data_IF_193291285271
#
_entry.id   IF_193291285271
#
_cell.length_a   1.000
_cell.length_b   1.000
_cell.length_c   1.000
_cell.angle_alpha   90.00
_cell.angle_beta   90.00
_cell.angle_gamma   90.00
#
_symmetry.space_group_name_H-M   'P 1'
#
loop_
_entity.id
_entity.type
_entity.pdbx_description
1 polymer ?
#
# COMPACT_ATOMS: atom_id res chain seq x y z
N UNK A 1 16.46 -1.90 -41.47
CA UNK A 1 15.98 -2.07 -40.85
C UNK A 1 14.37 -2.53 -41.58
N UNK A 2 13.22 -3.66 -41.65
CA UNK A 2 12.53 -4.48 -42.49
C UNK A 2 11.40 -3.47 -41.78
N UNK A 3 10.44 -3.09 -43.30
CA UNK A 3 9.02 -2.30 -43.40
C UNK A 3 8.26 -3.52 -43.32
N UNK A 4 7.57 -4.37 -42.14
CA UNK A 4 6.84 -4.92 -42.75
C UNK A 4 5.71 -4.93 -43.18
N UNK A 5 5.30 -3.58 -43.45
CA UNK A 5 3.95 -3.60 -44.20
C UNK A 5 4.11 -3.27 -45.96
N UNK A 6 5.38 -3.46 -46.19
CA UNK A 6 5.82 -3.71 -47.64
C UNK A 6 6.27 -4.77 -48.39
N UNK A 7 5.78 -6.21 -47.08
CA UNK A 7 6.54 -8.03 -47.15
C UNK A 7 5.39 -8.50 -46.69
N UNK A 8 4.07 -8.40 -46.65
CA UNK A 8 3.28 -9.12 -45.93
C UNK A 8 3.74 -10.65 -46.52
N UNK A 9 4.69 -11.47 -46.87
CA UNK A 9 4.89 -12.99 -47.07
C UNK A 9 5.63 -13.40 -45.99
N UNK A 10 6.73 -12.20 -45.28
CA UNK A 10 7.46 -12.05 -44.18
C UNK A 10 6.24 -11.85 -42.70
N UNK A 11 5.26 -11.14 -43.15
CA UNK A 11 4.30 -11.13 -42.36
C UNK A 11 3.62 -12.56 -41.77
N UNK A 12 3.31 -13.03 -42.73
CA UNK A 12 2.28 -14.05 -42.36
C UNK A 12 3.22 -15.33 -41.95
N UNK A 13 4.55 -15.37 -42.87
CA UNK A 13 5.20 -16.82 -41.88
C UNK A 13 6.06 -16.38 -40.09
N UNK A 14 5.70 -14.80 -39.91
CA UNK A 14 6.27 -13.87 -38.73
C UNK A 14 5.02 -14.61 -38.23
N UNK A 15 3.74 -14.55 -38.13
CA UNK A 15 2.41 -15.00 -37.71
C UNK A 15 2.34 -17.11 -37.64
N UNK A 16 3.23 -17.99 -38.69
CA UNK A 16 3.36 -19.17 -38.42
C UNK A 16 4.42 -19.26 -37.18
N UNK A 17 5.56 -18.68 -37.50
CA UNK A 17 6.69 -19.36 -36.34
C UNK A 17 7.01 -18.98 -35.09
N UNK A 18 6.17 -17.53 -35.07
CA UNK A 18 5.98 -17.38 -33.21
C UNK A 18 5.91 -17.83 -32.14
N UNK A 19 4.64 -18.52 -32.75
CA UNK A 19 3.92 -19.11 -31.57
C UNK A 19 4.58 -20.66 -31.48
N UNK A 20 4.89 -20.81 -29.97
CA UNK A 20 5.70 -21.88 -29.43
C UNK A 20 7.56 -21.70 -29.75
N UNK A 21 7.82 -21.20 -30.42
CA UNK A 21 9.14 -21.00 -30.70
C UNK A 21 9.80 -20.23 -29.60
N UNK A 22 10.96 -20.40 -29.51
CA UNK A 22 11.90 -19.60 -28.92
C UNK A 22 12.42 -18.28 -29.87
N UNK A 23 12.74 -17.26 -29.71
CA UNK A 23 14.06 -15.95 -29.84
C UNK A 23 14.75 -16.69 -30.49
N UNK A 24 15.18 -17.20 -30.54
CA UNK A 24 16.27 -18.28 -30.95
C UNK A 24 16.23 -18.78 -32.40
N UNK A 25 15.18 -19.68 -32.26
CA UNK A 25 14.71 -20.59 -33.46
C UNK A 25 14.24 -19.48 -34.36
N UNK A 26 12.77 -18.68 -33.79
CA UNK A 26 12.37 -17.80 -34.67
C UNK A 26 13.43 -17.02 -36.05
N UNK A 27 14.77 -16.22 -35.00
CA UNK A 27 15.67 -15.92 -36.03
C UNK A 27 16.17 -16.74 -37.11
N UNK A 28 16.40 -18.31 -36.66
CA UNK A 28 17.07 -19.33 -37.27
C UNK A 28 16.17 -19.29 -38.35
N UNK A 29 14.69 -19.99 -38.08
CA UNK A 29 13.74 -20.05 -38.87
C UNK A 29 13.70 -19.34 -40.33
N UNK A 30 13.52 -18.04 -39.89
CA UNK A 30 13.18 -16.89 -40.91
C UNK A 30 14.13 -16.73 -41.90
N UNK A 31 15.61 -16.80 -40.96
CA UNK A 31 17.29 -16.52 -41.95
C UNK A 31 16.61 -18.05 -42.85
N UNK A 32 16.63 -18.94 -42.81
CA UNK A 32 16.48 -20.21 -43.61
C UNK A 32 15.67 -19.59 -44.79
N UNK A 33 14.77 -19.11 -44.62
CA UNK A 33 13.28 -19.06 -44.95
C UNK A 33 13.56 -17.31 -46.46
N UNK A 34 14.18 -16.73 -46.08
CA UNK A 34 14.54 -15.28 -46.87
C UNK A 34 15.67 -15.26 -46.64
N UNK A 35 16.69 -15.79 -46.04
CA UNK A 35 18.57 -15.07 -46.09
C UNK A 35 18.61 -13.81 -45.03
N UNK A 36 17.72 -13.44 -44.44
CA UNK A 36 17.28 -12.00 -43.13
C UNK A 36 17.43 -12.50 -41.85
N UNK A 37 18.58 -11.96 -41.69
CA UNK A 37 18.85 -11.77 -40.18
C UNK A 37 18.00 -10.96 -39.36
N UNK A 38 16.92 -11.31 -37.99
CA UNK A 38 15.96 -10.32 -37.31
C UNK A 38 16.87 -10.36 -35.98
N UNK A 39 16.90 -8.84 -35.91
CA UNK A 39 17.10 -8.67 -34.39
C UNK A 39 16.92 -8.86 -33.29
N UNK A 40 16.74 -9.33 -31.99
CA UNK A 40 16.13 -9.03 -31.06
C UNK A 40 15.03 -8.15 -30.93
N UNK A 41 15.33 -7.18 -31.36
CA UNK A 41 14.62 -5.96 -30.93
C UNK A 41 12.97 -6.22 -32.23
N UNK A 42 13.51 -6.52 -33.16
CA UNK A 42 12.28 -6.71 -34.60
C UNK A 42 11.72 -8.07 -34.06
N UNK A 43 12.36 -8.89 -33.33
CA UNK A 43 11.06 -9.82 -32.94
C UNK A 43 10.16 -9.73 -31.74
N UNK A 44 10.63 -8.96 -31.02
CA UNK A 44 9.86 -8.60 -29.94
C UNK A 44 8.97 -7.56 -30.19
N UNK A 45 9.37 -6.02 -30.87
CA UNK A 45 8.57 -5.25 -31.77
C UNK A 45 7.82 -6.16 -32.52
N UNK A 46 7.65 -6.99 -33.27
CA UNK A 46 6.61 -7.98 -34.09
C UNK A 46 5.36 -8.58 -32.83
N UNK A 47 6.08 -9.55 -32.11
CA UNK A 47 5.34 -10.21 -31.12
C UNK A 47 4.41 -9.19 -30.35
N UNK A 48 5.08 -7.78 -30.15
CA UNK A 48 4.37 -6.45 -29.24
C UNK A 48 3.18 -5.92 -29.92
N UNK A 49 3.42 -5.85 -31.34
CA UNK A 49 2.33 -5.10 -31.84
C UNK A 49 1.42 -5.71 -32.20
N UNK A 50 1.59 -7.19 -32.39
CA UNK A 50 0.20 -7.94 -33.09
C UNK A 50 0.19 -8.61 -32.15
N UNK A 51 0.06 -8.64 -30.89
CA UNK A 51 -0.42 -9.18 -29.15
C UNK A 51 -0.16 -10.68 -29.20
N UNK A 52 1.31 -11.28 -30.07
CA UNK A 52 1.48 -12.42 -29.65
C UNK A 52 1.95 -12.65 -28.43
N UNK A 53 1.04 -13.89 -28.24
CA UNK A 53 2.24 -15.26 -26.64
C UNK A 53 3.38 -15.46 -27.34
N UNK A 54 4.07 -15.10 -26.36
CA UNK A 54 5.49 -16.36 -26.62
C UNK A 54 5.84 -17.30 -27.46
N UNK A 55 4.14 -17.87 -26.48
CA UNK A 55 4.16 -19.73 -26.25
C UNK A 55 5.26 -20.47 -25.97
N UNK A 56 6.17 -20.48 -25.05
CA UNK A 56 7.28 -21.11 -24.96
C UNK A 56 6.69 -21.19 -23.22
N UNK A 57 6.67 -22.39 -22.99
CA UNK A 57 6.56 -22.12 -21.29
C UNK A 57 7.90 -22.04 -20.79
N UNK A 58 8.14 -21.30 -20.36
CA UNK A 58 9.84 -21.05 -20.10
C UNK A 58 9.74 -20.24 -18.66
N UNK A 59 9.88 -20.41 -17.44
CA UNK A 59 10.30 -20.18 -16.24
C UNK A 59 8.63 -19.35 -15.42
N UNK A 60 7.95 -19.66 -15.60
CA UNK A 60 6.75 -19.69 -14.82
C UNK A 60 6.61 -21.28 -14.38
N UNK A 61 6.45 -20.93 -12.62
CA UNK A 61 6.18 -22.01 -11.86
C UNK A 61 4.86 -22.27 -12.32
N UNK A 62 4.13 -23.57 -12.34
CA UNK A 62 3.18 -24.18 -12.04
C UNK A 62 2.56 -24.09 -10.86
N UNK A 63 0.74 -23.54 -11.29
CA UNK A 63 0.00 -23.21 -9.66
C UNK A 63 0.58 -24.48 -8.77
N UNK A 64 0.85 -24.04 -7.61
CA UNK A 64 1.06 -25.80 -6.68
C UNK A 64 2.99 -26.27 -6.58
N UNK A 65 3.71 -25.66 -7.66
CA UNK A 65 4.85 -25.32 -7.66
C UNK A 65 5.69 -25.59 -6.19
N UNK A 66 6.06 -26.53 -5.79
CA UNK A 66 6.44 -26.45 -4.32
C UNK A 66 8.43 -26.17 -4.31
N UNK A 67 8.81 -25.14 -3.88
CA UNK A 67 10.11 -24.77 -3.97
C UNK A 67 11.15 -26.21 -3.61
N UNK A 68 12.16 -26.30 -4.23
CA UNK A 68 13.01 -27.20 -4.04
C UNK A 68 13.96 -27.30 -2.46
N UNK A 69 13.88 -26.20 -1.91
CA UNK A 69 14.00 -25.89 -0.98
C UNK A 69 13.23 -25.50 0.45
N UNK A 70 11.86 -25.67 -0.01
CA UNK A 70 10.77 -25.51 0.96
C UNK A 70 11.08 -26.42 2.02
N UNK A 71 11.32 -26.15 3.68
CA UNK A 71 11.40 -27.22 4.52
C UNK A 71 12.69 -27.40 4.77
N UNK A 72 14.00 -27.40 3.83
CA UNK A 72 15.29 -27.42 3.67
C UNK A 72 15.58 -27.05 4.96
N UNK A 73 16.66 -27.48 5.55
CA UNK A 73 16.94 -27.08 6.81
C UNK A 73 18.45 -26.26 6.40
N UNK A 74 19.40 -25.33 6.50
CA UNK A 74 20.59 -25.78 5.88
C UNK A 74 22.03 -26.62 6.77
N UNK A 75 22.47 -27.24 6.05
CA UNK A 75 23.77 -27.66 6.79
C UNK A 75 24.47 -27.30 7.44
N UNK A 76 25.00 -27.46 8.60
CA UNK A 76 25.63 -27.03 9.79
C UNK A 76 27.23 -26.69 9.20
N UNK A 77 27.40 -26.51 8.02
CA UNK A 77 28.59 -26.01 7.45
C UNK A 77 28.13 -24.91 6.89
N UNK A 78 27.06 -25.23 5.84
CA UNK A 78 26.53 -23.89 5.35
C UNK A 78 26.31 -22.87 6.39
N UNK A 79 25.38 -23.12 7.39
CA UNK A 79 24.70 -22.05 7.96
C UNK A 79 25.87 -21.45 8.96
N UNK A 80 26.89 -22.40 8.94
CA UNK A 80 28.30 -21.71 9.72
C UNK A 80 29.05 -20.81 9.08
N UNK A 81 29.30 -21.07 7.29
CA UNK A 81 29.52 -19.55 7.01
C UNK A 81 28.96 -19.14 6.36
N UNK A 82 27.80 -18.96 6.42
CA UNK A 82 26.64 -17.75 6.36
C UNK A 82 26.36 -17.18 7.30
N UNK A 83 26.79 -17.96 8.57
CA UNK A 83 26.26 -17.01 9.62
C UNK A 83 26.43 -15.63 10.28
N UNK A 84 27.70 -15.16 9.42
CA UNK A 84 28.24 -13.97 9.50
C UNK A 84 27.95 -12.90 8.89
N UNK A 85 27.00 -13.14 7.80
CA UNK A 85 25.84 -12.30 7.02
C UNK A 85 24.77 -12.52 7.45
N UNK A 86 24.18 -13.39 8.17
CA UNK A 86 22.84 -13.30 8.41
C UNK A 86 22.72 -12.33 9.59
N UNK A 87 21.34 -11.58 9.45
CA UNK A 87 20.52 -10.54 10.35
C UNK A 87 20.62 -11.71 11.58
N UNK A 88 21.04 -10.88 12.44
CA UNK A 88 20.77 -11.81 14.13
C UNK A 88 19.62 -11.32 14.77
N UNK A 89 18.73 -11.75 15.56
CA UNK A 89 17.52 -11.42 16.04
C UNK A 89 17.99 -9.98 17.23
N UNK A 90 17.23 -9.06 16.98
CA UNK A 90 17.57 -7.79 17.23
C UNK A 90 18.60 -6.75 16.36
N UNK A 91 18.64 -7.23 15.27
CA UNK A 91 19.63 -6.16 14.70
C UNK A 91 18.63 -5.50 13.96
N UNK A 92 19.08 -3.81 14.38
CA UNK A 92 17.98 -2.74 13.48
C UNK A 92 19.11 -2.29 12.62
N UNK A 93 18.45 -2.34 11.20
CA UNK A 93 18.76 -1.59 10.24
C UNK A 93 19.78 -0.37 10.23
N UNK A 94 20.76 -0.19 9.60
CA UNK A 94 21.10 1.61 9.44
C UNK A 94 20.27 2.51 9.42
N UNK A 95 19.37 2.49 8.73
CA UNK A 95 18.64 3.85 8.54
C UNK A 95 16.94 3.76 9.23
N UNK A 96 17.51 2.81 10.57
CA UNK A 96 15.76 2.41 11.63
C UNK A 96 16.27 4.08 12.38
N UNK A 97 14.22 4.84 12.04
CA UNK A 97 14.39 5.82 12.85
C UNK A 97 14.98 5.95 14.21
N UNK A 98 15.56 7.49 15.24
CA UNK A 98 14.90 7.40 16.45
C UNK A 98 13.58 7.18 17.01
N UNK A 99 13.48 6.93 18.30
CA UNK A 99 12.13 7.42 19.16
C UNK A 99 12.25 8.57 19.08
N UNK A 100 11.06 9.39 19.08
CA UNK A 100 11.13 10.86 18.68
C UNK A 100 11.13 11.35 17.49
N UNK A 101 11.61 10.54 16.25
CA UNK A 101 11.70 11.31 15.39
C UNK A 101 9.93 10.79 15.00
N UNK A 102 9.70 12.48 14.02
CA UNK A 102 9.01 12.66 13.30
C UNK A 102 8.61 12.90 11.98
N UNK A 103 7.21 12.00 11.08
CA UNK A 103 7.73 12.23 9.53
C UNK A 103 6.37 12.38 9.58
N UNK A 104 5.91 13.46 8.04
CA UNK A 104 4.69 13.36 7.97
C UNK A 104 4.20 12.73 6.51
N UNK A 105 3.19 12.72 6.79
CA UNK A 105 2.41 11.20 5.58
C UNK A 105 1.99 11.55 4.65
N UNK A 106 1.95 11.08 4.05
CA UNK A 106 1.37 11.26 2.38
C UNK A 106 -0.33 12.31 2.54
N UNK A 107 -1.02 11.19 3.81
CA UNK A 107 -2.03 11.45 3.79
C UNK A 107 -2.03 13.09 5.02
N UNK A 108 -0.97 13.89 4.87
CA UNK A 108 -1.24 15.29 6.15
C UNK A 108 -0.87 15.07 7.16
N UNK A 109 -0.71 13.73 7.85
CA UNK A 109 -0.98 13.41 9.28
C UNK A 109 0.43 12.77 9.85
N UNK A 110 1.19 13.92 10.80
CA UNK A 110 2.53 13.36 11.35
C UNK A 110 2.43 12.18 12.12
N UNK A 111 3.28 11.43 12.44
CA UNK A 111 3.77 10.70 12.61
C UNK A 111 4.74 10.32 13.67
N UNK A 112 4.97 9.83 14.91
CA UNK A 112 5.78 9.50 15.93
C UNK A 112 6.64 9.02 16.08
N UNK A 113 7.33 8.44 16.24
CA UNK A 113 8.46 6.67 16.87
C UNK A 113 8.14 6.74 17.92
N UNK A 114 7.32 5.88 18.39
CA UNK A 114 7.06 5.68 20.36
C UNK A 114 7.91 4.25 20.90
N UNK A 115 8.04 3.72 20.02
CA UNK A 115 8.77 1.95 20.85
C UNK A 115 9.48 1.55 19.25
N UNK A 116 10.81 0.87 19.75
CA UNK A 116 11.57 -0.33 19.04
C UNK A 116 10.74 -1.32 18.56
N UNK A 117 10.75 -2.28 17.84
CA UNK A 117 11.76 -1.59 16.76
C UNK A 117 11.52 -0.87 15.29
N UNK A 118 9.62 -0.63 15.49
CA UNK A 118 8.98 -0.29 14.34
C UNK A 118 7.73 0.21 14.71
N UNK A 119 7.61 1.63 15.90
CA UNK A 119 6.39 1.45 16.61
C UNK A 119 5.37 3.02 16.43
N UNK A 120 5.07 2.93 16.03
CA UNK A 120 4.68 4.37 15.14
C UNK A 120 3.04 4.74 16.03
N UNK A 121 2.77 5.98 16.30
CA UNK A 121 1.47 6.50 16.80
C UNK A 121 1.61 7.88 15.87
N UNK A 122 0.14 8.21 15.83
CA UNK A 122 -0.36 9.87 14.91
C UNK A 122 0.10 10.58 16.25
N UNK A 123 0.76 11.90 15.72
CA UNK A 123 1.10 12.40 16.52
C UNK A 123 0.05 13.79 17.55
N UNK A 124 -0.97 13.93 17.10
CA UNK A 124 -2.14 14.25 17.36
C UNK A 124 -2.66 13.99 18.39
N UNK A 125 -2.87 12.53 18.01
CA UNK A 125 -3.60 11.13 19.61
C UNK A 125 -2.76 11.34 20.25
N UNK A 126 -0.92 11.09 20.63
CA UNK A 126 -0.02 11.16 21.47
C UNK A 126 -0.38 12.62 22.04
N UNK A 127 -0.93 13.81 21.33
CA UNK A 127 -0.45 15.18 22.13
C UNK A 127 -2.01 15.03 23.00
N UNK A 128 -2.65 14.56 22.53
CA UNK A 128 -4.68 14.54 23.01
C UNK A 128 -4.01 13.43 24.76
N UNK A 129 -3.83 12.65 24.11
CA UNK A 129 -3.80 11.32 25.48
C UNK A 129 -2.35 11.82 26.02
N UNK A 130 -1.78 12.85 26.09
CA UNK A 130 -0.75 13.17 27.06
C UNK A 130 -0.85 14.44 28.23
N UNK A 131 -2.02 15.05 27.18
CA UNK A 131 -2.25 16.58 28.01
C UNK A 131 -3.75 15.99 28.81
N UNK A 132 -4.51 15.44 28.61
CA UNK A 132 -5.72 14.64 29.20
C UNK A 132 -5.55 13.64 30.47
N UNK A 133 -4.25 12.73 29.91
CA UNK A 133 -3.90 11.57 30.87
C UNK A 133 -4.64 10.68 30.37
N UNK A 134 -5.61 10.52 29.15
CA UNK A 134 -6.92 9.50 28.59
C UNK A 134 -5.61 8.46 27.60
N UNK A 135 -6.45 7.24 27.70
CA UNK A 135 -5.98 6.11 26.50
C UNK A 135 -7.21 6.73 25.92
N UNK A 136 -6.83 6.59 24.38
CA UNK A 136 -7.74 6.97 23.33
C UNK A 136 -7.98 5.32 22.80
N UNK A 137 -9.18 5.07 22.76
CA UNK A 137 -9.78 3.75 21.90
C UNK A 137 -10.19 3.43 20.28
N UNK A 138 -10.14 2.61 20.22
CA UNK A 138 -10.37 2.31 18.60
C UNK A 138 -11.67 3.31 17.76
N UNK A 139 -12.62 3.42 19.06
CA UNK A 139 -13.78 4.11 18.35
C UNK A 139 -13.86 5.61 18.89
N UNK A 140 -12.35 5.98 19.43
CA UNK A 140 -12.23 7.21 19.44
C UNK A 140 -11.24 7.96 18.10
N UNK A 141 -12.10 9.39 17.73
CA UNK A 141 -11.65 10.06 16.45
C UNK A 141 -11.01 11.37 17.08
N UNK A 142 -10.08 12.04 16.72
CA UNK A 142 -10.17 13.51 17.03
C UNK A 142 -9.41 14.16 15.57
N UNK A 143 -10.48 15.12 16.09
CA UNK A 143 -10.61 16.48 15.01
C UNK A 143 -9.48 17.53 15.14
N UNK A 144 -9.35 18.17 14.23
CA UNK A 144 -9.00 19.26 14.18
C UNK A 144 -9.51 20.02 13.80
N UNK A 145 -9.96 20.97 14.54
CA UNK A 145 -10.77 22.03 14.31
C UNK A 145 -10.83 23.44 13.14
N UNK A 146 -9.31 23.84 12.84
CA UNK A 146 -8.85 24.46 11.69
C UNK A 146 -8.72 24.01 10.40
N UNK A 147 -9.23 22.89 10.04
CA UNK A 147 -8.82 21.36 9.51
C UNK A 147 -7.58 21.13 8.88
N UNK A 148 -6.55 21.70 9.74
CA UNK A 148 -5.20 21.40 9.24
C UNK A 148 -4.63 20.05 10.15
N UNK A 149 -4.34 19.32 9.52
CA UNK A 149 -3.66 17.88 10.31
C UNK A 149 -2.23 18.06 10.82
N UNK A 150 -1.59 19.36 10.48
CA UNK A 150 -0.48 19.22 10.79
C UNK A 150 -0.17 20.10 11.90
N UNK A 151 -1.16 20.74 12.42
CA UNK A 151 -1.60 22.10 13.26
C UNK A 151 -2.32 20.73 15.07
N UNK A 152 -0.57 20.20 15.74
CA UNK A 152 -1.33 19.20 16.74
C UNK A 152 -1.57 20.10 17.75
N UNK A 153 -1.92 21.32 17.83
CA UNK A 153 -2.00 22.64 19.38
C UNK A 153 -2.90 21.65 19.89
N UNK A 154 -2.97 21.69 21.47
CA UNK A 154 -4.23 21.11 21.94
C UNK A 154 -5.60 21.60 21.85
N UNK A 155 -5.48 22.90 21.30
CA UNK A 155 -6.19 23.99 21.76
C UNK A 155 -7.57 23.91 20.14
N UNK A 156 -6.39 22.99 19.26
CA UNK A 156 -7.20 23.06 17.73
C UNK A 156 -7.40 21.27 18.12
N UNK A 157 -7.36 20.00 19.11
CA UNK A 157 -7.99 18.92 19.07
C UNK A 157 -9.06 18.80 19.92
N UNK A 158 -10.18 18.21 18.98
CA UNK A 158 -11.23 17.67 19.84
C UNK A 158 -11.69 15.80 19.46
N UNK A 159 -12.09 15.50 20.86
CA UNK A 159 -11.96 14.43 20.61
C UNK A 159 -13.86 14.11 20.51
N UNK A 160 -13.40 13.21 19.88
CA UNK A 160 -15.19 12.50 19.44
C UNK A 160 -15.09 11.00 19.54
N UNK A 161 -16.45 10.19 19.97
CA UNK A 161 -17.46 9.06 19.63
C UNK A 161 -17.24 8.75 17.91
N UNK A 162 -17.68 7.38 17.86
CA UNK A 162 -18.22 8.07 16.40
C UNK A 162 -19.24 7.81 16.16
N UNK A 163 -20.14 7.76 16.84
CA UNK A 163 -21.48 8.65 16.65
C UNK A 163 -21.76 10.23 16.58
N UNK A 164 -20.58 10.63 17.44
CA UNK A 164 -20.17 12.22 17.24
C UNK A 164 -20.08 12.41 16.29
N UNK A 165 -19.12 11.85 15.61
CA UNK A 165 -18.32 11.97 14.36
C UNK A 165 -19.24 12.43 13.25
N UNK A 166 -19.95 11.22 12.97
CA UNK A 166 -21.00 11.35 12.16
C UNK A 166 -22.17 11.93 11.91
N UNK A 167 -22.24 12.52 13.02
CA UNK A 167 -23.20 14.10 13.12
C UNK A 167 -22.22 14.86 13.22
N UNK A 168 -21.41 15.32 13.27
CA UNK A 168 -20.09 16.09 13.36
C UNK A 168 -20.31 16.51 11.12
N UNK A 169 -19.68 14.93 10.32
CA UNK A 169 -19.49 15.19 9.11
C UNK A 169 -20.87 15.21 8.35
N UNK A 170 -22.06 15.34 8.90
CA UNK A 170 -23.02 15.84 8.27
C UNK A 170 -23.21 17.40 7.90
N UNK A 171 -22.38 18.42 8.80
CA UNK A 171 -22.79 19.42 8.65
C UNK A 171 -21.22 19.86 7.51
N UNK A 172 -21.13 21.12 6.44
CA UNK A 172 -20.07 21.46 5.96
C UNK A 172 -19.09 22.27 7.09
N UNK A 173 -18.03 22.01 7.07
CA UNK A 173 -16.67 22.19 7.62
C UNK A 173 -16.26 23.51 7.31
N UNK A 174 -15.89 24.32 7.91
CA UNK A 174 -14.74 26.04 7.62
C UNK A 174 -13.77 25.62 7.74
N UNK A 175 -12.99 26.59 7.61
CA UNK A 175 -11.49 26.87 8.24
C UNK A 175 -11.73 27.23 9.33
N UNK A 176 -12.52 28.12 9.81
CA UNK A 176 -12.71 28.85 11.53
C UNK A 176 -12.54 27.79 12.37
N UNK A 177 -11.85 27.81 13.30
CA UNK A 177 -11.91 27.33 14.34
C UNK A 177 -12.95 26.87 15.38
N UNK A 178 -13.41 28.24 15.56
CA UNK A 178 -14.82 28.83 16.19
C UNK A 178 -15.79 27.73 16.04
N UNK A 179 -15.70 28.19 14.78
CA UNK A 179 -17.66 26.98 13.88
C UNK A 179 -17.18 26.19 14.27
N UNK A 180 -16.39 25.44 13.81
CA UNK A 180 -16.34 23.81 13.64
C UNK A 180 -16.45 23.35 15.67
N UNK A 181 -15.73 24.02 16.04
CA UNK A 181 -15.60 23.87 17.90
C UNK A 181 -17.22 23.96 18.25
N UNK A 182 -18.09 24.98 17.80
CA UNK A 182 -19.74 25.32 17.53
C UNK A 182 -20.53 23.71 17.26
N UNK A 183 -19.98 23.53 16.23
CA UNK A 183 -20.33 22.32 15.41
C UNK A 183 -20.04 21.06 16.08
N UNK A 184 -18.58 20.87 16.80
CA UNK A 184 -18.56 19.99 17.36
C UNK A 184 -19.39 19.46 18.53
N UNK A 185 -19.63 20.71 19.13
CA UNK A 185 -20.26 20.52 20.98
C UNK A 185 -21.81 20.13 20.31
N UNK A 186 -22.60 20.67 19.49
CA UNK A 186 -23.64 20.80 18.78
C UNK A 186 -23.72 19.13 18.45
N UNK A 187 -23.15 18.41 17.99
CA UNK A 187 -23.03 16.68 17.46
C UNK A 187 -22.94 16.09 18.49
N UNK A 188 -21.93 16.41 19.80
CA UNK A 188 -21.91 15.54 21.18
C UNK A 188 -23.49 16.06 21.50
N UNK A 189 -23.78 17.26 21.64
CA UNK A 189 -25.12 17.37 22.61
C UNK A 189 -26.49 16.45 21.95
N UNK A 190 -26.59 16.80 20.75
CA UNK A 190 -27.55 15.81 19.69
C UNK A 190 -26.90 14.59 20.31
N UNK A 191 -25.71 13.64 20.25
CA UNK A 191 -25.79 12.58 20.83
C UNK A 191 -26.37 11.81 21.95
N UNK A 192 -25.95 13.18 23.30
CA UNK A 192 -26.27 12.61 24.25
C UNK A 192 -28.39 12.59 24.35
N UNK A 193 -28.77 13.39 23.99
CA UNK A 193 -29.66 13.77 23.53
C UNK A 193 -30.56 12.40 23.07
N UNK A 194 -29.73 11.68 21.79
CA UNK A 194 -30.26 10.48 21.26
C UNK A 194 -30.41 9.49 22.05
N UNK A 195 -29.18 9.30 23.05
CA UNK A 195 -28.64 8.31 24.12
C UNK A 195 -29.79 8.43 25.44
N UNK A 196 -30.43 9.07 25.97
CA UNK A 196 -30.97 9.40 26.81
C UNK A 196 -32.77 9.24 25.95
N UNK A 197 -33.37 9.51 25.06
CA UNK A 197 -34.25 9.32 24.41
C UNK A 197 -34.32 7.94 24.81
N UNK A 198 -33.16 7.16 24.40
CA UNK A 198 -33.13 5.77 23.79
C UNK A 198 -33.32 4.88 25.14
N UNK A 199 -32.71 5.41 26.53
CA UNK A 199 -32.98 5.22 27.70
C UNK A 199 -34.37 5.42 28.70
N UNK A 200 -35.12 6.15 27.56
CA UNK A 200 -36.17 6.55 28.47
C UNK A 200 -37.54 5.30 27.92
N UNK A 201 -37.29 5.26 26.23
CA UNK A 201 -37.83 3.94 25.61
C UNK A 201 -37.93 2.77 26.63
N UNK A 202 -36.59 2.60 26.37
CA UNK A 202 -36.25 0.99 27.04
C UNK A 202 -37.02 0.77 28.73
N UNK A 203 -36.90 2.25 29.40
CA UNK A 203 -37.51 1.98 30.72
C UNK A 203 -39.00 2.35 30.65
N UNK A 204 -39.84 2.89 30.13
CA UNK A 204 -41.38 2.34 29.56
C UNK A 204 -41.49 1.18 29.08
N UNK A 205 -41.27 0.55 28.51
CA UNK A 205 -41.18 -1.13 27.51
C UNK A 205 -40.80 -2.13 28.80
N UNK A 206 -40.32 -1.75 30.01
CA UNK A 206 -40.05 -2.64 31.21
C UNK A 206 -40.80 -2.46 31.79
#
# INVERSE_FOLDING_TARGET
MIKWTKHPEMVAYMFEIVPGNTEKEIKQLFFERFGILLTTGQVKNFKTTHHLPSGTVGGRFEKGHTSWNKGRKLSPEQYEAASGTMFKKGNLPHNTCKIGTEILRDDGYIKVKVAEPNVWKLKHRLVYEQHYGVKLGQNDAIIFLDGNRQNCDIDNLVRMNRSELIRYNKVEHTKNPEINMTTALTAKLENKISEKEKERHERTES
#
